data_IF_370988060764
#
_entry.id   IF_370988060764
#
_cell.length_a   1.000
_cell.length_b   1.000
_cell.length_c   1.000
_cell.angle_alpha   90.00
_cell.angle_beta   90.00
_cell.angle_gamma   90.00
#
_symmetry.space_group_name_H-M   'P 1'
#
loop_
_entity.id
_entity.type
_entity.pdbx_description
1 polymer ?
#
# COMPACT_ATOMS: atom_id res chain seq x y z
N UNK A 1 58.22 -60.10 -50.53
CA UNK A 1 57.46 -59.80 -49.44
C UNK A 1 58.14 -59.11 -48.63
N UNK A 2 57.77 -57.64 -47.81
CA UNK A 2 58.08 -57.23 -46.95
C UNK A 2 56.93 -56.64 -46.10
N UNK A 3 56.93 -56.80 -44.77
CA UNK A 3 56.20 -56.60 -44.11
C UNK A 3 56.48 -55.79 -43.08
N UNK A 4 56.03 -53.80 -43.28
CA UNK A 4 55.89 -52.95 -42.79
C UNK A 4 55.52 -52.70 -41.06
N UNK A 5 56.18 -53.25 -40.37
CA UNK A 5 56.44 -52.81 -38.90
C UNK A 5 55.42 -51.79 -38.87
N UNK A 6 54.27 -51.65 -37.96
CA UNK A 6 53.49 -50.06 -37.13
C UNK A 6 54.75 -50.20 -35.99
N UNK A 7 54.95 -49.07 -35.85
CA UNK A 7 55.63 -48.57 -34.77
C UNK A 7 54.41 -48.20 -33.88
N UNK A 8 54.48 -48.22 -32.56
CA UNK A 8 53.03 -47.97 -31.70
C UNK A 8 53.38 -46.44 -31.27
N UNK A 9 51.97 -45.48 -31.31
CA UNK A 9 51.93 -43.90 -31.40
C UNK A 9 51.82 -43.83 -29.77
N UNK A 10 53.05 -43.41 -29.29
CA UNK A 10 53.24 -42.87 -28.10
C UNK A 10 51.78 -41.38 -28.22
N UNK A 11 51.12 -42.16 -26.82
CA UNK A 11 50.06 -41.12 -26.49
C UNK A 11 50.69 -39.97 -25.43
N UNK A 12 50.65 -38.74 -26.16
CA UNK A 12 50.86 -37.25 -25.44
C UNK A 12 49.90 -37.49 -24.55
N UNK A 13 50.44 -37.58 -23.04
CA UNK A 13 49.42 -36.76 -22.18
C UNK A 13 49.29 -35.50 -22.12
N UNK A 14 48.42 -34.58 -21.82
CA UNK A 14 48.14 -32.97 -22.42
C UNK A 14 48.64 -33.03 -20.80
N UNK A 15 49.10 -31.59 -20.54
CA UNK A 15 49.78 -30.98 -19.30
C UNK A 15 48.73 -30.54 -18.76
N UNK A 16 48.20 -30.86 -17.06
CA UNK A 16 47.42 -30.40 -16.54
C UNK A 16 48.15 -28.89 -15.94
N UNK A 17 47.23 -27.86 -16.23
CA UNK A 17 47.61 -26.31 -15.82
C UNK A 17 46.75 -26.17 -14.66
N UNK A 18 47.27 -25.24 -13.78
CA UNK A 18 46.61 -25.42 -12.62
C UNK A 18 46.22 -24.11 -11.73
N UNK A 19 44.82 -23.47 -12.32
CA UNK A 19 44.50 -22.34 -11.99
C UNK A 19 42.99 -22.25 -12.33
N UNK A 20 41.91 -22.56 -11.71
CA UNK A 20 40.17 -22.37 -11.67
C UNK A 20 40.45 -21.48 -10.56
N UNK A 21 40.44 -20.17 -11.03
CA UNK A 21 40.19 -19.25 -9.92
C UNK A 21 38.60 -19.09 -10.08
N UNK A 22 37.67 -19.08 -9.40
CA UNK A 22 36.89 -18.82 -9.53
C UNK A 22 36.49 -16.83 -10.63
N UNK A 23 35.54 -16.84 -11.90
CA UNK A 23 35.75 -15.74 -12.06
C UNK A 23 34.84 -14.90 -11.33
N UNK A 24 35.21 -14.12 -10.60
CA UNK A 24 34.18 -12.97 -10.36
C UNK A 24 33.73 -12.22 -11.53
N UNK A 25 32.24 -12.57 -11.78
CA UNK A 25 31.82 -11.86 -12.78
C UNK A 25 31.69 -9.81 -12.59
N UNK A 26 33.07 -9.97 -13.27
CA UNK A 26 33.27 -8.20 -13.17
C UNK A 26 32.18 -7.65 -14.04
N UNK A 27 30.95 -7.23 -13.37
CA UNK A 27 30.29 -6.76 -14.75
C UNK A 27 31.38 -5.85 -16.14
N UNK A 28 31.56 -5.77 -16.60
CA UNK A 28 32.54 -5.23 -17.93
C UNK A 28 31.31 -4.55 -18.37
N UNK A 29 31.23 -3.13 -18.11
CA UNK A 29 30.17 -2.37 -18.78
C UNK A 29 31.31 -1.43 -19.98
N UNK A 30 30.03 -1.60 -21.14
CA UNK A 30 31.08 -1.05 -22.31
C UNK A 30 31.38 0.86 -21.87
N UNK A 31 31.55 1.41 -22.53
CA UNK A 31 32.12 2.51 -21.93
C UNK A 31 31.24 3.63 -23.06
N UNK A 32 30.68 4.78 -22.19
CA UNK A 32 29.83 5.33 -23.00
C UNK A 32 30.03 5.97 -24.16
N UNK A 33 31.16 6.16 -24.70
CA UNK A 33 31.14 6.95 -25.55
C UNK A 33 30.77 5.34 -26.97
N UNK A 34 30.14 4.67 -26.98
CA UNK A 34 29.47 3.42 -27.72
C UNK A 34 28.12 3.72 -28.06
N UNK A 35 27.31 4.53 -27.10
CA UNK A 35 25.77 4.85 -27.23
C UNK A 35 25.03 3.66 -26.90
N UNK A 36 25.57 2.18 -25.84
CA UNK A 36 24.75 1.67 -25.40
C UNK A 36 24.27 2.38 -24.29
N UNK A 37 22.63 2.05 -23.88
CA UNK A 37 22.18 2.64 -22.88
C UNK A 37 22.40 1.94 -21.72
N UNK A 38 22.41 2.77 -20.73
CA UNK A 38 22.66 2.05 -19.55
C UNK A 38 21.45 0.96 -18.96
N UNK A 39 20.93 -0.85 -19.30
CA UNK A 39 20.53 -1.27 -18.63
C UNK A 39 19.82 -0.44 -17.12
N UNK A 40 18.66 -0.48 -17.26
CA UNK A 40 17.85 -0.40 -16.15
C UNK A 40 17.93 -1.11 -14.81
N UNK A 41 18.08 -0.98 -13.50
CA UNK A 41 18.83 -1.60 -12.74
C UNK A 41 17.22 -2.32 -11.81
N UNK A 42 16.97 -3.10 -11.91
CA UNK A 42 15.91 -3.91 -11.00
C UNK A 42 15.35 -2.61 -9.78
N UNK A 43 16.37 -2.33 -9.17
CA UNK A 43 15.78 -0.92 -8.25
C UNK A 43 15.08 0.12 -8.86
N UNK A 44 15.72 1.47 -10.09
CA UNK A 44 15.30 1.82 -10.47
C UNK A 44 14.03 1.35 -11.18
N UNK A 45 13.96 0.09 -11.95
CA UNK A 45 12.66 -0.05 -12.69
C UNK A 45 11.32 -0.36 -11.96
N UNK A 46 11.52 -0.32 -10.31
CA UNK A 46 10.63 -0.88 -9.01
C UNK A 46 10.27 0.67 -8.94
N UNK A 47 11.45 1.86 -8.49
CA UNK A 47 10.74 3.26 -8.32
C UNK A 47 10.26 4.04 -9.74
N UNK A 48 10.41 3.42 -11.06
CA UNK A 48 9.64 3.75 -11.50
C UNK A 48 8.29 3.06 -11.92
N UNK A 49 7.85 2.42 -11.33
CA UNK A 49 6.36 1.55 -11.19
C UNK A 49 5.83 2.61 -10.00
N UNK A 50 6.52 2.59 -8.85
CA UNK A 50 5.58 3.21 -7.79
C UNK A 50 5.65 4.43 -8.04
N UNK A 51 6.25 5.40 -9.10
CA UNK A 51 6.11 6.81 -9.63
C UNK A 51 5.15 6.88 -10.28
N UNK A 52 4.67 5.66 -10.88
CA UNK A 52 3.67 5.93 -12.75
C UNK A 52 4.39 5.75 -13.50
N UNK A 53 5.51 6.03 -13.87
CA UNK A 53 6.43 6.35 -14.69
C UNK A 53 6.75 4.80 -15.88
N UNK A 54 5.98 4.10 -15.10
CA UNK A 54 5.96 2.60 -15.73
C UNK A 54 4.77 1.67 -15.41
N UNK A 55 4.20 1.19 -16.18
CA UNK A 55 3.40 0.62 -16.19
C UNK A 55 3.36 -0.83 -15.27
N UNK A 56 2.91 -0.99 -14.20
CA UNK A 56 2.75 -2.59 -13.55
C UNK A 56 2.44 -3.65 -14.29
N UNK A 57 3.23 -4.52 -14.18
CA UNK A 57 3.13 -5.62 -15.33
C UNK A 57 3.07 -6.70 -14.42
N UNK A 58 1.29 -7.93 -13.93
CA UNK A 58 0.47 -8.14 -13.05
C UNK A 58 1.65 -9.91 -13.42
N UNK A 59 2.13 -9.85 -14.37
CA UNK A 59 2.66 -11.29 -15.27
C UNK A 59 4.30 -11.49 -14.34
N UNK A 60 5.01 -10.13 -14.29
CA UNK A 60 6.23 -9.96 -13.35
C UNK A 60 5.68 -10.25 -12.30
N UNK A 61 7.12 -10.66 -11.86
CA UNK A 61 7.07 -11.11 -10.02
C UNK A 61 6.95 -9.41 -9.46
N UNK A 62 7.58 -8.44 -10.00
CA UNK A 62 7.48 -7.36 -9.16
C UNK A 62 6.36 -6.67 -9.26
N UNK A 63 5.27 -6.82 -10.38
CA UNK A 63 4.28 -5.91 -10.59
C UNK A 63 3.51 -6.67 -9.69
N UNK A 64 3.57 -8.25 -9.53
CA UNK A 64 2.16 -8.67 -8.74
C UNK A 64 2.61 -8.43 -7.32
N UNK A 65 3.90 -8.48 -6.81
CA UNK A 65 4.13 -7.93 -5.42
C UNK A 65 3.72 -6.63 -5.28
N UNK A 66 3.85 -5.59 -6.01
CA UNK A 66 3.33 -3.86 -5.96
C UNK A 66 1.80 -3.91 -5.92
N UNK A 67 1.08 -4.72 -6.54
CA UNK A 67 -0.08 -4.86 -6.64
C UNK A 67 -0.92 -5.09 -5.26
N UNK A 68 0.14 -6.28 -4.54
CA UNK A 68 -0.60 -7.18 -3.47
C UNK A 68 -0.05 -5.89 -2.12
N UNK A 69 0.95 -4.66 -2.50
CA UNK A 69 1.40 -4.23 -1.46
C UNK A 69 0.64 -3.10 -1.59
N UNK A 70 -0.49 -2.28 -2.57
CA UNK A 70 -1.15 -1.34 -2.69
C UNK A 70 -2.57 -1.60 -2.19
N UNK A 71 -2.51 -2.77 -2.42
CA UNK A 71 -4.32 -3.41 -1.88
C UNK A 71 -4.21 -3.51 -0.13
N UNK A 72 -2.77 -3.51 0.27
CA UNK A 72 -2.64 -2.96 2.22
C UNK A 72 -3.02 -1.54 2.34
N UNK A 73 -4.17 -1.61 2.68
CA UNK A 73 -5.14 0.00 3.28
C UNK A 73 -4.08 0.30 4.01
N UNK A 74 -3.83 1.65 3.91
CA UNK A 74 -2.74 2.11 5.66
C UNK A 74 -4.10 2.58 6.28
N UNK A 75 -3.50 2.40 7.72
CA UNK A 75 -3.73 2.87 9.18
C UNK A 75 -5.06 4.31 8.96
N UNK A 76 -4.17 5.30 8.42
CA UNK A 76 -5.00 6.58 8.04
C UNK A 76 -6.35 6.55 7.22
N UNK A 77 -5.98 5.44 5.78
CA UNK A 77 -6.75 5.64 4.59
C UNK A 77 -8.11 4.70 5.31
N UNK A 78 -7.71 3.61 6.30
CA UNK A 78 -8.91 3.01 6.88
C UNK A 78 -9.53 4.25 7.80
N UNK A 79 -9.25 4.86 8.55
CA UNK A 79 -9.49 5.75 9.27
C UNK A 79 -10.55 7.06 8.32
N UNK A 80 -10.06 7.24 7.11
CA UNK A 80 -10.84 7.91 6.08
C UNK A 80 -11.87 7.08 5.54
N UNK A 81 -11.82 5.74 5.06
CA UNK A 81 -13.13 5.19 4.79
C UNK A 81 -14.16 4.45 5.69
N UNK A 82 -13.70 5.00 7.03
CA UNK A 82 -14.84 4.94 8.44
C UNK A 82 -15.77 5.60 8.57
N UNK A 83 -14.83 7.20 7.78
CA UNK A 83 -15.67 8.54 7.70
C UNK A 83 -16.30 8.61 8.86
N UNK A 84 -16.52 10.10 8.75
CA UNK A 84 -16.37 10.79 10.30
C UNK A 84 -18.36 10.15 10.90
N UNK A 85 -17.69 9.21 11.11
CA UNK A 85 -19.21 8.11 11.66
C UNK A 85 -20.24 8.95 12.83
N UNK A 86 -20.92 9.59 12.90
CA UNK A 86 -21.59 10.18 13.82
C UNK A 86 -21.49 12.02 14.70
N UNK A 87 -19.61 11.85 14.06
CA UNK A 87 -19.76 13.32 14.59
C UNK A 87 -20.02 14.58 13.71
N UNK A 88 -20.22 14.60 12.40
CA UNK A 88 -21.37 15.21 11.83
C UNK A 88 -23.07 15.77 12.43
N UNK A 89 -23.54 15.16 13.17
CA UNK A 89 -24.81 15.34 14.11
C UNK A 89 -24.22 16.59 14.93
N UNK A 90 -23.13 16.14 15.66
CA UNK A 90 -22.78 17.42 17.20
C UNK A 90 -22.83 18.60 16.66
N UNK A 91 -22.61 18.80 15.29
CA UNK A 91 -22.77 20.17 15.08
C UNK A 91 -24.20 21.03 14.38
N UNK A 92 -25.29 20.40 14.95
CA UNK A 92 -26.86 20.39 14.43
C UNK A 92 -27.45 20.90 15.79
N UNK A 93 -28.52 20.98 16.19
CA UNK A 93 -29.47 20.79 17.21
C UNK A 93 -29.98 19.74 16.93
N UNK A 94 -30.44 18.65 17.79
CA UNK A 94 -30.89 17.25 17.46
C UNK A 94 -32.40 17.50 17.65
N UNK A 95 -32.95 18.49 17.77
CA UNK A 95 -34.23 18.49 17.91
C UNK A 95 -35.02 19.31 16.58
N UNK A 96 -33.96 20.21 16.29
CA UNK A 96 -34.44 21.22 15.30
C UNK A 96 -33.60 20.97 14.60
N UNK A 97 -32.25 20.24 14.55
CA UNK A 97 -31.73 20.14 12.81
C UNK A 97 -30.84 21.76 12.21
N UNK A 98 -30.81 22.55 13.42
CA UNK A 98 -29.87 23.95 12.99
C UNK A 98 -28.71 23.85 13.65
N UNK A 99 -28.02 24.27 12.85
CA UNK A 99 -26.40 24.29 12.56
C UNK A 99 -26.43 25.30 14.16
N UNK A 100 -25.53 24.22 14.79
CA UNK A 100 -24.94 25.15 16.13
C UNK A 100 -23.75 26.26 16.04
N UNK A 101 -23.48 26.45 14.82
CA UNK A 101 -22.33 27.29 14.70
C UNK A 101 -22.47 28.42 14.41
N UNK A 102 -21.71 29.28 16.08
CA UNK A 102 -22.09 30.61 16.20
C UNK A 102 -23.61 30.49 17.95
N UNK A 103 -23.53 29.65 18.30
CA UNK A 103 -24.31 29.85 19.16
C UNK A 103 -23.39 29.89 20.61
N UNK A 104 -23.31 31.00 21.74
CA UNK A 104 -22.81 30.80 22.93
C UNK A 104 -23.24 29.87 23.97
N UNK A 105 -24.25 29.50 23.67
CA UNK A 105 -24.80 29.26 25.27
C UNK A 105 -25.43 27.39 24.30
N UNK A 106 -24.76 26.10 24.62
CA UNK A 106 -25.01 24.95 23.64
C UNK A 106 -25.16 24.32 25.12
N UNK A 107 -26.22 23.40 25.21
CA UNK A 107 -26.57 22.71 26.22
C UNK A 107 -26.43 21.01 25.54
N UNK A 108 -25.83 20.03 26.28
CA UNK A 108 -25.62 19.25 26.18
C UNK A 108 -26.45 18.29 27.11
N UNK A 109 -26.77 17.10 26.23
CA UNK A 109 -27.58 16.11 27.00
C UNK A 109 -27.04 14.69 26.55
N UNK A 110 -27.40 13.89 27.48
CA UNK A 110 -27.21 12.20 27.38
C UNK A 110 -28.76 11.99 27.38
N UNK A 111 -28.72 11.47 26.42
CA UNK A 111 -30.19 10.61 26.41
C UNK A 111 -30.03 8.94 25.05
N UNK A 112 -30.22 8.40 25.82
CA UNK A 112 -30.23 6.85 25.54
C UNK A 112 -28.86 6.24 25.42
N UNK A 113 -27.91 6.78 26.30
CA UNK A 113 -25.79 6.76 25.94
C UNK A 113 -25.59 7.64 24.59
N UNK A 114 -26.19 8.02 24.17
CA UNK A 114 -25.62 9.05 22.81
C UNK A 114 -25.65 10.23 23.59
N UNK A 115 -24.50 11.37 23.55
CA UNK A 115 -24.51 12.67 23.82
C UNK A 115 -25.18 13.11 22.09
N UNK A 116 -26.31 14.22 22.72
CA UNK A 116 -27.11 15.11 21.96
C UNK A 116 -26.64 16.65 22.58
N UNK A 117 -26.36 18.01 21.60
CA UNK A 117 -26.54 19.21 21.68
C UNK A 117 -27.66 20.04 21.35
N UNK A 118 -28.36 20.70 22.19
CA UNK A 118 -29.23 21.64 21.62
C UNK A 118 -29.10 23.36 21.72
N UNK A 119 -29.65 24.06 21.18
CA UNK A 119 -29.67 25.65 21.27
C UNK A 119 -30.37 25.64 22.45
N UNK A 120 -30.94 25.12 23.51
CA UNK A 120 -32.00 25.85 24.02
C UNK A 120 -32.58 24.18 25.39
N UNK A 121 -32.89 24.60 26.32
CA UNK A 121 -32.99 23.55 27.52
C UNK A 121 -34.54 23.24 27.37
N UNK A 122 -35.53 23.75 26.52
CA UNK A 122 -36.65 24.01 26.15
C UNK A 122 -36.46 22.34 25.18
N UNK A 123 -35.31 22.56 24.18
CA UNK A 123 -35.24 21.37 23.12
C UNK A 123 -34.58 20.23 23.57
N UNK A 124 -34.06 20.79 24.39
CA UNK A 124 -33.46 19.09 25.28
C UNK A 124 -34.42 18.24 25.93
N UNK A 125 -35.38 19.08 26.52
CA UNK A 125 -36.36 18.44 27.58
C UNK A 125 -37.38 17.76 26.45
N UNK A 126 -37.60 18.88 25.62
CA UNK A 126 -38.80 17.91 24.53
C UNK A 126 -38.59 16.96 24.03
N UNK A 127 -37.03 16.95 23.25
CA UNK A 127 -36.50 15.86 22.60
C UNK A 127 -36.65 14.05 23.70
N UNK A 128 -36.14 14.76 24.90
CA UNK A 128 -36.10 13.91 26.02
C UNK A 128 -38.18 12.89 26.08
N UNK A 129 -38.81 13.74 26.15
CA UNK A 129 -39.97 13.35 26.24
C UNK A 129 -40.08 12.59 25.29
N UNK A 130 -39.83 12.88 23.89
CA UNK A 130 -40.07 12.64 22.42
C UNK A 130 -39.32 10.95 22.31
N UNK A 131 -37.79 11.06 22.88
CA UNK A 131 -37.36 9.21 22.84
C UNK A 131 -38.39 8.29 23.75
N UNK A 132 -38.62 9.02 25.19
CA UNK A 132 -39.49 8.16 26.21
C UNK A 132 -40.57 8.02 25.43
N UNK A 133 -41.42 8.70 25.07
CA UNK A 133 -42.85 8.24 24.27
C UNK A 133 -42.80 7.23 22.69
N UNK A 134 -41.23 6.65 22.49
CA UNK A 134 -41.15 6.13 21.11
C UNK A 134 -40.48 4.89 21.47
N UNK A 135 -39.75 5.21 23.08
CA UNK A 135 -39.03 3.77 23.60
C UNK A 135 -40.23 3.09 24.20
N UNK A 136 -41.56 3.78 24.64
CA UNK A 136 -43.23 3.02 25.32
C UNK A 136 -44.06 2.67 24.16
N UNK A 137 -43.97 3.16 22.97
CA UNK A 137 -44.35 2.37 21.57
C UNK A 137 -43.75 1.14 21.26
N UNK A 138 -42.33 1.14 21.49
CA UNK A 138 -41.90 -0.25 20.82
C UNK A 138 -41.77 -1.15 21.84
N UNK A 139 -42.29 -0.67 23.14
CA UNK A 139 -42.31 -2.09 24.06
C UNK A 139 -43.82 -2.96 23.75
#
# INVERSE_FOLDING_TARGET
>A
MATKEVKPVKKRSLPKSPFKKPLKEEKVYPAEEQGIEREETDEEVEEEMKTGRKDEDIYAKKGRDLLEEDDEIQPWEEGFMEGASGLGQLGKDALTGEPLMGADNIIEAEIDGQLYRFVSEKNAISFQKKKELEKRKKK
#
